data_IF_711157341712
#
_entry.id   IF_711157341712
#
_cell.length_a   1.000
_cell.length_b   1.000
_cell.length_c   1.000
_cell.angle_alpha   90.00
_cell.angle_beta   90.00
_cell.angle_gamma   90.00
#
_symmetry.space_group_name_H-M   'P 1'
#
loop_
_entity.id
_entity.type
_entity.pdbx_description
1 polymer ?
#
# COMPACT_ATOMS: atom_id res chain seq x y z
N UNK A 1 0.64 -1.77 -16.00
CA UNK A 1 -0.78 -2.17 -16.51
C UNK A 1 -0.38 -3.71 -15.79
N UNK A 2 -1.86 -3.91 -15.05
CA UNK A 2 -2.35 -4.90 -14.70
C UNK A 2 -3.40 -5.57 -15.02
N UNK A 3 -3.19 -7.17 -15.42
CA UNK A 3 -4.29 -7.93 -16.72
C UNK A 3 -4.34 -8.94 -16.28
N UNK A 4 -5.82 -9.38 -15.53
CA UNK A 4 -6.63 -10.76 -15.60
C UNK A 4 -7.31 -11.07 -16.63
N UNK A 5 -7.79 -12.85 -16.54
CA UNK A 5 -8.86 -13.04 -17.35
C UNK A 5 -9.41 -14.11 -16.14
N UNK A 6 -10.58 -14.13 -15.56
CA UNK A 6 -11.57 -15.26 -15.20
C UNK A 6 -12.16 -15.83 -16.02
N UNK A 7 -11.69 -17.11 -16.32
CA UNK A 7 -12.70 -18.23 -16.99
C UNK A 7 -13.62 -19.18 -16.20
N UNK A 8 -14.48 -19.10 -16.12
CA UNK A 8 -15.89 -20.36 -15.25
C UNK A 8 -16.74 -20.94 -16.64
N UNK A 9 -16.37 -21.86 -15.75
CA UNK A 9 -16.83 -23.20 -16.86
C UNK A 9 -18.36 -22.69 -16.66
N UNK A 10 -19.18 -22.80 -17.83
CA UNK A 10 -20.73 -22.83 -18.39
C UNK A 10 -21.45 -24.04 -17.84
N UNK A 11 -20.85 -25.21 -17.39
CA UNK A 11 -21.62 -26.03 -17.33
C UNK A 11 -21.91 -25.97 -15.40
N UNK A 12 -20.74 -25.67 -14.31
CA UNK A 12 -20.36 -25.38 -13.71
C UNK A 12 -21.47 -24.29 -13.06
N UNK A 13 -21.57 -23.12 -13.75
CA UNK A 13 -22.28 -21.73 -12.89
C UNK A 13 -24.12 -22.49 -13.37
N UNK A 14 -24.17 -23.00 -14.53
CA UNK A 14 -25.43 -24.06 -14.72
C UNK A 14 -25.75 -24.40 -13.43
N UNK A 15 -24.80 -25.36 -12.92
CA UNK A 15 -25.56 -26.42 -12.12
C UNK A 15 -25.49 -25.63 -10.81
N UNK A 16 -25.02 -23.80 -10.40
CA UNK A 16 -25.59 -23.59 -9.09
C UNK A 16 -26.67 -23.21 -9.31
N UNK A 17 -27.34 -23.04 -10.37
CA UNK A 17 -29.23 -22.76 -10.32
C UNK A 17 -29.29 -20.76 -9.99
N UNK A 18 -27.92 -20.17 -9.66
CA UNK A 18 -28.24 -18.53 -9.74
C UNK A 18 -26.60 -18.29 -10.20
N UNK A 19 -26.75 -18.35 -11.54
CA UNK A 19 -25.30 -18.15 -12.59
C UNK A 19 -24.70 -17.01 -12.11
N UNK A 20 -25.47 -15.42 -11.63
CA UNK A 20 -24.98 -14.39 -11.17
C UNK A 20 -23.99 -14.20 -9.88
N UNK A 21 -24.68 -14.66 -9.45
CA UNK A 21 -24.13 -14.82 -7.83
C UNK A 21 -22.80 -15.45 -7.61
N UNK A 22 -22.88 -17.08 -8.49
CA UNK A 22 -22.07 -17.83 -8.83
C UNK A 22 -20.54 -16.88 -9.03
N UNK A 23 -20.88 -16.84 -10.25
CA UNK A 23 -19.91 -15.86 -11.08
C UNK A 23 -18.96 -14.46 -10.19
N UNK A 24 -20.09 -13.83 -10.07
CA UNK A 24 -19.33 -12.72 -8.58
C UNK A 24 -18.63 -13.61 -7.69
N UNK A 25 -19.17 -14.64 -7.07
CA UNK A 25 -18.13 -14.95 -5.66
C UNK A 25 -17.02 -15.78 -6.29
N UNK A 26 -16.57 -16.45 -7.22
CA UNK A 26 -15.62 -17.16 -8.09
C UNK A 26 -14.66 -15.43 -8.53
N UNK A 27 -15.04 -14.35 -9.33
CA UNK A 27 -14.53 -13.33 -9.74
C UNK A 27 -13.75 -12.45 -8.51
N UNK A 28 -14.68 -12.46 -7.52
CA UNK A 28 -13.83 -11.93 -5.90
C UNK A 28 -12.69 -12.29 -5.46
N UNK A 29 -12.07 -13.45 -5.96
CA UNK A 29 -10.66 -14.08 -5.94
C UNK A 29 -9.78 -13.82 -6.75
N UNK A 30 -9.99 -13.23 -8.34
CA UNK A 30 -8.85 -12.35 -8.93
C UNK A 30 -8.94 -10.70 -8.77
N UNK A 31 -9.94 -10.45 -8.48
CA UNK A 31 -9.79 -9.14 -7.98
C UNK A 31 -8.89 -8.73 -6.32
N UNK A 32 -9.34 -9.49 -5.41
CA UNK A 32 -7.99 -9.90 -4.30
C UNK A 32 -6.94 -9.66 -4.52
N UNK A 33 -6.43 -10.54 -5.98
CA UNK A 33 -5.24 -11.27 -6.24
C UNK A 33 -4.47 -9.86 -6.86
N UNK A 34 -5.33 -9.03 -7.51
CA UNK A 34 -5.01 -7.73 -8.78
C UNK A 34 -4.85 -6.70 -7.42
N UNK A 35 -5.63 -6.51 -6.32
CA UNK A 35 -5.55 -5.62 -4.98
C UNK A 35 -4.09 -5.94 -4.31
N UNK A 36 -3.65 -7.56 -4.03
CA UNK A 36 -2.47 -7.89 -3.67
C UNK A 36 -1.38 -7.74 -4.95
N UNK A 37 -1.01 -7.74 -5.86
CA UNK A 37 -0.10 -7.68 -6.79
C UNK A 37 0.12 -6.22 -6.92
N UNK A 38 -1.03 -5.16 -6.82
CA UNK A 38 -0.94 -3.66 -7.18
C UNK A 38 -0.35 -3.12 -5.56
N UNK A 39 -0.51 -3.36 -4.42
CA UNK A 39 -0.11 -2.60 -3.12
C UNK A 39 1.12 -3.49 -3.12
N UNK A 40 1.41 -4.55 -3.72
CA UNK A 40 3.24 -5.42 -3.68
C UNK A 40 4.42 -4.52 -4.65
N UNK A 41 3.11 -3.65 -5.56
CA UNK A 41 4.17 -2.99 -6.48
C UNK A 41 4.16 -1.39 -6.22
N UNK A 42 3.02 -1.15 -5.66
CA UNK A 42 3.54 0.14 -4.54
C UNK A 42 4.42 0.20 -3.98
N UNK A 43 4.64 -0.59 -3.04
CA UNK A 43 5.69 -0.49 -2.24
C UNK A 43 7.04 -1.06 -2.40
N UNK A 44 7.20 -2.30 -3.32
CA UNK A 44 8.52 -3.35 -3.42
C UNK A 44 9.07 -3.36 -4.99
N UNK A 45 8.33 -2.77 -5.93
CA UNK A 45 8.53 -3.14 -7.40
C UNK A 45 9.93 -2.35 -7.63
N UNK A 46 10.49 -2.81 -8.29
CA UNK A 46 12.00 -1.84 -8.76
C UNK A 46 11.77 -2.42 -10.47
N UNK A 47 11.71 -1.31 -10.77
CA UNK A 47 12.25 -1.37 -12.42
C UNK A 47 13.16 -2.02 -13.26
N UNK A 48 14.26 -2.19 -12.32
CA UNK A 48 15.87 -2.77 -12.87
C UNK A 48 15.22 -4.34 -13.00
N UNK A 49 14.67 -4.79 -11.63
CA UNK A 49 14.16 -6.49 -11.73
C UNK A 49 13.09 -6.85 -12.86
N UNK A 50 11.85 -5.69 -12.50
CA UNK A 50 11.08 -5.80 -13.59
C UNK A 50 10.02 -4.72 -14.23
N UNK A 51 10.59 -4.40 -15.14
CA UNK A 51 10.39 -3.25 -16.40
C UNK A 51 9.14 -3.03 -16.60
N UNK A 52 8.10 -3.91 -17.15
CA UNK A 52 6.77 -3.95 -17.13
C UNK A 52 6.04 -3.58 -16.00
N UNK A 53 6.38 -3.09 -14.75
CA UNK A 53 5.94 -2.84 -13.72
C UNK A 53 6.47 -0.86 -13.51
N UNK A 54 5.62 -0.15 -12.79
CA UNK A 54 6.66 1.03 -12.97
C UNK A 54 7.13 1.19 -11.06
N UNK A 55 7.95 1.99 -10.73
CA UNK A 55 8.86 2.07 -9.33
C UNK A 55 7.82 2.32 -7.70
N UNK A 56 8.00 1.29 -7.35
CA UNK A 56 7.21 1.38 -6.24
C UNK A 56 8.68 2.51 -5.16
N UNK A 57 7.95 2.15 -3.72
CA UNK A 57 8.74 3.28 -2.84
C UNK A 57 9.76 2.94 -2.28
N UNK A 58 9.76 1.52 -1.67
CA UNK A 58 10.87 1.17 -1.55
C UNK A 58 12.69 0.82 -2.12
N UNK A 59 12.39 0.87 -3.52
CA UNK A 59 13.61 1.24 -4.44
C UNK A 59 14.03 2.81 -4.70
N UNK A 60 13.27 3.67 -3.87
CA UNK A 60 13.35 4.78 -3.76
C UNK A 60 14.24 5.53 -2.30
N UNK A 61 13.73 4.48 -1.57
CA UNK A 61 14.51 4.84 -0.34
C UNK A 61 15.79 3.67 0.30
N UNK A 62 16.51 3.35 -0.41
CA UNK A 62 17.22 1.98 -0.36
C UNK A 62 18.41 2.21 0.48
N UNK A 63 18.63 3.30 0.91
CA UNK A 63 19.71 3.35 2.54
C UNK A 63 18.99 3.50 3.49
N UNK A 64 20.04 4.12 4.38
CA UNK A 64 19.70 4.80 6.01
C UNK A 64 21.13 5.55 5.90
N UNK A 65 22.14 5.95 5.02
CA UNK A 65 23.53 6.44 5.15
C UNK A 65 22.75 7.77 3.85
N UNK A 66 23.41 8.86 4.75
CA UNK A 66 22.93 10.04 3.85
C UNK A 66 24.04 10.33 2.95
N UNK A 67 25.19 9.90 3.36
CA UNK A 67 26.11 9.61 1.98
C UNK A 67 26.04 9.05 0.89
N UNK A 68 25.01 8.28 0.73
CA UNK A 68 24.55 7.62 -0.11
C UNK A 68 23.26 7.78 -0.89
N UNK A 69 22.49 8.72 -0.51
CA UNK A 69 21.42 8.96 -1.47
C UNK A 69 20.69 10.28 -0.08
N UNK A 70 20.17 11.30 -0.99
CA UNK A 70 19.36 12.51 -0.20
C UNK A 70 18.22 11.69 0.19
N UNK A 71 17.60 11.18 -0.12
CA UNK A 71 16.13 9.99 0.57
C UNK A 71 16.66 9.48 1.38
N UNK A 72 17.78 9.60 2.29
CA UNK A 72 18.19 8.56 3.43
C UNK A 72 17.84 9.76 4.90
N UNK A 73 17.63 10.94 4.30
CA UNK A 73 17.52 11.67 5.53
C UNK A 73 15.85 11.91 5.26
N UNK A 74 15.21 10.85 5.31
CA UNK A 74 13.70 10.12 5.40
C UNK A 74 13.41 8.98 5.56
N UNK A 75 14.78 8.23 5.81
CA UNK A 75 14.70 6.92 6.50
C UNK A 75 15.07 6.79 7.61
N UNK A 76 14.36 6.20 8.94
CA UNK A 76 14.84 6.09 10.21
C UNK A 76 14.93 4.66 10.08
N UNK A 77 16.48 4.39 11.01
CA UNK A 77 16.47 3.35 11.02
C UNK A 77 16.11 2.76 12.79
N UNK A 78 15.80 1.68 12.52
CA UNK A 78 15.13 0.79 13.61
C UNK A 78 15.75 0.03 14.56
N UNK A 79 17.30 -0.56 13.94
CA UNK A 79 18.30 -0.90 14.56
C UNK A 79 18.39 -2.12 14.51
N UNK A 80 17.38 -2.65 13.70
CA UNK A 80 17.39 -3.95 13.20
C UNK A 80 18.56 -4.64 11.95
N UNK A 81 19.38 -5.77 12.24
CA UNK A 81 20.44 -6.33 11.28
C UNK A 81 19.69 -7.44 10.78
N UNK A 82 18.77 -7.96 10.74
CA UNK A 82 18.58 -9.79 10.17
C UNK A 82 17.85 -9.36 8.69
N UNK A 83 17.91 -10.27 8.34
CA UNK A 83 16.75 -10.14 7.11
C UNK A 83 15.09 -10.80 7.58
N UNK A 84 14.63 -10.65 8.65
CA UNK A 84 13.38 -10.74 9.55
C UNK A 84 12.68 -9.69 9.41
N UNK A 85 13.46 -8.06 8.65
CA UNK A 85 13.24 -6.62 8.91
C UNK A 85 11.68 -7.02 8.06
N UNK A 86 11.15 -5.60 8.95
CA UNK A 86 10.06 -4.88 8.20
C UNK A 86 9.70 -3.41 7.87
N UNK A 87 9.01 -2.52 7.36
CA UNK A 87 9.54 -1.43 7.14
C UNK A 87 7.56 -0.97 7.89
N UNK A 88 7.66 0.60 8.27
CA UNK A 88 6.46 1.27 8.48
C UNK A 88 6.53 2.79 7.96
N UNK A 89 5.23 2.82 6.91
CA UNK A 89 5.74 4.08 5.96
C UNK A 89 4.70 5.07 6.35
N UNK A 90 4.88 6.44 6.40
CA UNK A 90 4.37 7.50 6.65
C UNK A 90 4.56 7.89 4.97
N UNK A 91 3.33 7.96 4.37
CA UNK A 91 3.19 8.69 3.10
C UNK A 91 2.05 9.97 3.33
N UNK A 92 2.30 10.86 2.76
CA UNK A 92 1.57 12.49 2.41
C UNK A 92 1.32 12.38 1.05
N UNK A 93 -0.38 12.13 0.73
CA UNK A 93 -0.75 11.85 -0.67
C UNK A 93 -1.32 13.24 -1.29
N UNK A 94 -0.65 13.46 -1.99
CA UNK A 94 -1.28 14.64 -2.90
C UNK A 94 -0.76 15.19 -4.32
N UNK A 95 -1.27 16.02 -5.20
CA UNK A 95 -1.15 16.43 -6.43
C UNK A 95 0.59 16.91 -6.39
N UNK A 96 1.21 17.40 -5.49
CA UNK A 96 2.53 18.10 -5.49
C UNK A 96 3.39 17.41 -4.19
N UNK A 97 3.05 15.99 -3.99
CA UNK A 97 3.75 15.14 -3.03
C UNK A 97 3.87 13.75 -3.90
N UNK A 98 3.22 12.65 -3.26
CA UNK A 98 2.86 11.36 -3.88
C UNK A 98 1.75 11.21 -4.56
N UNK A 99 1.24 10.81 -5.41
CA UNK A 99 0.31 10.47 -6.02
C UNK A 99 -0.36 9.65 -6.70
N UNK A 100 -1.60 8.69 -7.17
CA UNK A 100 -1.38 8.08 -8.12
C UNK A 100 -1.73 8.21 -9.42
N UNK A 101 -1.56 8.13 -10.58
CA UNK A 101 -1.39 8.57 -12.15
C UNK A 101 -2.63 7.59 -12.60
N UNK A 102 -3.28 7.86 -13.16
CA UNK A 102 -4.20 6.52 -14.04
C UNK A 102 -5.13 7.59 -15.44
N UNK A 103 -4.99 6.56 -16.49
CA UNK A 103 -5.58 6.89 -17.88
C UNK A 103 -6.74 7.66 -17.49
N UNK A 104 -7.19 8.93 -18.48
CA UNK A 104 -8.12 9.58 -18.04
C UNK A 104 -9.20 9.10 -18.87
N UNK A 105 -10.40 9.27 -18.07
CA UNK A 105 -11.68 8.11 -18.41
C UNK A 105 -12.18 7.45 -18.11
N UNK A 106 -11.41 6.38 -17.38
CA UNK A 106 -11.26 5.17 -16.60
C UNK A 106 -11.19 5.84 -14.98
N UNK A 107 -12.33 5.29 -13.97
CA UNK A 107 -12.67 5.41 -12.49
C UNK A 107 -10.80 4.62 -11.80
N UNK A 108 -10.19 5.60 -11.49
CA UNK A 108 -9.34 4.91 -10.73
C UNK A 108 -8.22 4.01 -11.65
N UNK A 109 -8.55 3.89 -12.98
CA UNK A 109 -7.38 3.47 -14.23
C UNK A 109 -8.23 1.73 -14.20
N UNK A 110 -9.35 1.31 -13.16
CA UNK A 110 -9.65 0.06 -13.19
C UNK A 110 -11.00 0.19 -14.58
N UNK A 111 -10.63 -1.59 -15.11
CA UNK A 111 -11.95 -1.92 -16.13
C UNK A 111 -12.20 -3.08 -16.11
N UNK A 112 -13.31 -3.67 -16.01
CA UNK A 112 -14.08 -4.96 -16.11
C UNK A 112 -14.75 -5.16 -17.46
N UNK A 113 -14.45 -6.03 -18.25
CA UNK A 113 -15.10 -5.86 -19.36
C UNK A 113 -15.72 -7.61 -19.03
N UNK A 114 -17.66 -7.49 -19.36
CA UNK A 114 -17.45 -9.07 -19.74
C UNK A 114 -17.81 -9.62 -20.78
N UNK A 115 -17.11 -10.66 -21.43
CA UNK A 115 -16.82 -10.69 -22.67
C UNK A 115 -17.94 -12.20 -22.98
N UNK A 116 -18.40 -12.25 -22.40
CA UNK A 116 -19.83 -13.51 -22.44
C UNK A 116 -18.93 -14.88 -22.24
N UNK A 117 -19.70 -15.93 -23.31
CA UNK A 117 -19.68 -16.90 -23.42
C UNK A 117 -18.34 -17.43 -24.73
N UNK A 118 -16.93 -17.68 -24.09
CA UNK A 118 -16.54 -18.05 -25.01
C UNK A 118 -15.39 -19.12 -24.80
N UNK A 119 -15.12 -19.67 -26.17
CA UNK A 119 -14.48 -21.10 -26.31
C UNK A 119 -12.96 -20.81 -25.28
N UNK A 120 -12.71 -21.90 -24.46
CA UNK A 120 -11.34 -21.48 -23.78
C UNK A 120 -10.43 -23.04 -23.70
N UNK A 121 -9.49 -23.08 -23.60
CA UNK A 121 -8.62 -24.06 -23.54
C UNK A 121 -7.85 -24.63 -22.60
N UNK A 122 -8.21 -25.96 -22.21
CA UNK A 122 -7.26 -26.30 -20.85
C UNK A 122 -6.13 -26.89 -21.34
N UNK A 123 -5.18 -27.14 -19.98
CA UNK A 123 -3.71 -27.44 -20.15
C UNK A 123 -3.52 -28.28 -20.80
N UNK A 124 -4.36 -29.34 -21.58
CA UNK A 124 -4.16 -30.11 -22.46
C UNK A 124 -4.71 -30.01 -24.04
N UNK A 125 -5.19 -28.82 -24.03
CA UNK A 125 -5.83 -27.98 -25.34
C UNK A 125 -6.93 -28.47 -25.98
N UNK A 126 -7.43 -29.07 -24.54
CA UNK A 126 -9.41 -29.44 -25.15
C UNK A 126 -10.24 -28.09 -24.90
N UNK A 127 -11.01 -27.96 -25.90
CA UNK A 127 -11.91 -26.84 -25.94
C UNK A 127 -12.65 -26.93 -25.12
N UNK A 128 -13.40 -26.16 -24.11
CA UNK A 128 -14.83 -25.95 -23.13
C UNK A 128 -15.17 -24.25 -23.33
N UNK A 129 -16.23 -24.53 -23.04
CA UNK A 129 -17.01 -23.27 -23.14
C UNK A 129 -17.29 -22.17 -21.78
N UNK A 130 -16.71 -21.38 -21.45
CA UNK A 130 -16.17 -20.28 -20.52
C UNK A 130 -16.75 -19.11 -20.19
N UNK A 131 -17.66 -18.51 -19.16
CA UNK A 131 -17.75 -17.89 -18.59
C UNK A 131 -16.66 -16.71 -18.76
N UNK A 132 -16.25 -15.61 -19.56
CA UNK A 132 -14.61 -14.75 -19.61
C UNK A 132 -15.08 -13.75 -18.95
N UNK A 133 -14.68 -12.93 -18.04
CA UNK A 133 -14.42 -11.66 -17.72
C UNK A 133 -13.11 -11.13 -18.01
N UNK A 134 -12.74 -9.81 -18.60
CA UNK A 134 -11.78 -9.53 -18.35
C UNK A 134 -11.53 -8.39 -17.47
N UNK A 135 -10.24 -8.21 -16.40
CA UNK A 135 -10.13 -7.44 -15.57
C UNK A 135 -9.03 -6.68 -15.88
N UNK A 136 -8.67 -5.22 -16.16
CA UNK A 136 -7.82 -4.72 -16.06
C UNK A 136 -7.46 -3.36 -15.69
N UNK A 137 -6.06 -3.27 -15.08
CA UNK A 137 -5.57 -1.77 -13.75
C UNK A 137 -4.84 -1.14 -14.43
N UNK A 138 -4.33 0.01 -15.04
CA UNK A 138 -3.51 0.76 -15.40
C UNK A 138 -3.35 1.68 -14.72
N UNK A 139 -2.26 1.69 -13.90
CA UNK A 139 -2.00 3.00 -12.61
C UNK A 139 -0.58 3.30 -12.20
N UNK A 140 -0.12 4.00 -11.92
CA UNK A 140 1.47 4.33 -11.82
C UNK A 140 1.54 5.23 -10.58
N UNK A 141 2.90 5.17 -9.49
CA UNK A 141 2.84 6.00 -8.77
C UNK A 141 3.86 6.91 -8.95
N UNK A 142 3.71 8.43 -8.58
CA UNK A 142 4.35 9.47 -9.00
C UNK A 142 5.00 10.04 -8.23
N UNK A 143 6.44 10.42 -7.47
CA UNK A 143 6.81 10.92 -6.54
C UNK A 143 7.12 11.82 -6.87
N UNK A 144 6.51 13.10 -6.17
CA UNK A 144 7.34 14.44 -6.86
C UNK A 144 8.41 14.82 -6.23
N UNK A 145 8.04 15.40 -4.82
CA UNK A 145 8.81 15.03 -3.76
C UNK A 145 9.30 14.23 -2.53
N UNK A 146 10.56 13.96 -2.55
CA UNK A 146 10.77 12.84 -1.78
C UNK A 146 10.26 13.33 -0.16
N UNK A 147 10.36 14.19 0.31
CA UNK A 147 10.37 14.64 1.33
C UNK A 147 9.19 14.20 1.91
N UNK A 148 7.97 13.81 1.00
CA UNK A 148 6.78 13.62 1.48
C UNK A 148 6.43 12.41 2.03
N UNK A 149 7.28 11.37 1.85
CA UNK A 149 7.40 10.03 2.02
C UNK A 149 8.64 9.78 3.07
N UNK A 150 8.73 9.30 3.85
CA UNK A 150 9.28 8.64 5.53
C UNK A 150 9.09 7.26 5.43
N UNK A 151 10.39 6.78 5.20
CA UNK A 151 10.49 4.94 5.69
C UNK A 151 10.99 5.16 7.17
N UNK A 152 10.43 4.35 8.22
CA UNK A 152 10.94 3.16 9.49
C UNK A 152 11.19 2.29 8.88
N UNK A 153 12.37 1.69 8.73
CA UNK A 153 13.22 0.90 8.10
C UNK A 153 13.64 0.07 9.32
N UNK A 154 14.20 -1.24 9.12
CA UNK A 154 14.98 -2.20 9.94
C UNK A 154 14.41 -2.61 11.31
N UNK A 155 12.90 -2.61 11.09
CA UNK A 155 12.11 -2.98 12.11
C UNK A 155 11.93 -4.74 12.28
N UNK A 156 13.29 -5.24 13.03
CA UNK A 156 12.73 -6.64 13.17
C UNK A 156 11.72 -7.29 14.20
N UNK A 157 11.24 -7.95 13.24
CA UNK A 157 10.26 -8.59 13.52
C UNK A 157 10.37 -9.54 14.48
N UNK A 158 11.54 -10.35 14.58
CA UNK A 158 11.82 -11.87 15.53
C UNK A 158 12.12 -11.15 17.06
N UNK A 159 12.43 -10.03 17.30
CA UNK A 159 13.17 -9.02 18.69
C UNK A 159 11.67 -8.10 19.28
N UNK A 160 10.53 -8.40 18.30
CA UNK A 160 9.84 -7.78 18.88
C UNK A 160 8.89 -8.03 20.38
N UNK A 161 8.85 -9.83 19.85
CA UNK A 161 8.37 -10.47 21.06
C UNK A 161 9.66 -10.52 22.39
N UNK A 162 10.57 -10.41 21.95
CA UNK A 162 11.99 -10.03 22.96
C UNK A 162 12.01 -9.23 24.21
N UNK A 163 12.96 -8.94 24.94
CA UNK A 163 13.19 -8.17 25.90
C UNK A 163 13.25 -6.89 25.69
N UNK A 164 14.01 -6.60 24.48
CA UNK A 164 14.22 -5.18 23.99
C UNK A 164 13.71 -4.73 22.95
N UNK A 165 12.15 -4.77 22.85
CA UNK A 165 11.71 -4.25 20.85
C UNK A 165 11.55 -2.53 20.74
N UNK A 166 12.07 -2.55 19.66
CA UNK A 166 11.92 -1.32 19.25
C UNK A 166 11.14 0.10 19.84
N UNK A 167 11.23 1.37 19.92
CA UNK A 167 10.27 2.02 20.02
C UNK A 167 9.45 2.15 18.85
N UNK A 168 8.36 1.72 18.51
CA UNK A 168 7.75 2.23 17.51
C UNK A 168 6.55 3.78 17.41
N UNK A 169 6.43 3.45 18.72
CA UNK A 169 6.06 5.10 18.68
C UNK A 169 6.81 6.28 18.41
N UNK A 170 7.91 5.91 19.38
CA UNK A 170 9.09 7.29 19.07
C UNK A 170 9.79 7.28 17.91
N UNK A 171 9.73 6.12 16.99
CA UNK A 171 10.28 6.44 15.63
C UNK A 171 8.91 6.56 14.84
N UNK A 172 7.69 6.63 14.95
CA UNK A 172 6.50 7.38 14.27
C UNK A 172 6.46 8.68 14.87
N UNK A 173 6.63 9.10 15.88
CA UNK A 173 6.86 10.48 16.10
C UNK A 173 8.10 11.37 15.43
N UNK A 174 9.02 10.73 15.34
CA UNK A 174 10.04 11.49 14.62
C UNK A 174 9.86 11.49 13.58
N UNK A 175 9.07 10.55 12.51
CA UNK A 175 8.39 10.43 10.95
C UNK A 175 7.49 11.36 11.09
N UNK A 176 6.54 11.86 11.44
CA UNK A 176 5.74 13.04 11.35
C UNK A 176 6.37 14.57 11.55
N UNK A 177 7.31 14.56 12.11
CA UNK A 177 8.67 15.83 12.20
C UNK A 177 9.44 15.68 11.28
N UNK A 178 10.13 14.99 10.41
CA UNK A 178 10.34 14.58 9.13
C UNK A 178 9.44 15.12 7.69
N UNK A 179 8.14 15.27 7.60
CA UNK A 179 7.59 15.81 7.09
C UNK A 179 7.45 17.30 6.75
N UNK A 180 7.85 17.73 5.84
CA UNK A 180 8.04 19.49 5.32
C UNK A 180 6.34 19.68 6.02
N UNK A 181 6.54 20.87 6.97
CA UNK A 181 5.06 21.95 7.56
C UNK A 181 5.10 22.68 6.50
N UNK A 182 4.03 22.00 5.86
CA UNK A 182 2.99 22.40 4.53
C UNK A 182 4.06 23.47 3.52
N UNK A 183 3.93 23.06 2.60
CA UNK A 183 4.58 23.70 1.34
C UNK A 183 4.31 25.33 1.52
N UNK A 184 5.19 26.35 2.00
CA UNK A 184 4.33 27.68 1.61
C UNK A 184 3.94 27.75 0.64
N UNK A 185 2.65 28.46 1.18
CA UNK A 185 1.89 28.51 0.00
C UNK A 185 2.29 29.53 -0.69
N UNK A 186 2.82 28.73 -1.83
CA UNK A 186 3.27 29.74 -3.11
C UNK A 186 1.89 30.76 -3.73
N UNK A 187 1.69 32.25 -3.05
CA UNK A 187 0.85 32.86 -3.53
C UNK A 187 -0.59 32.81 -3.14
N UNK A 188 -1.34 34.22 -2.36
CA UNK A 188 -2.42 34.36 -2.07
C UNK A 188 -3.82 33.65 -3.19
N UNK A 189 -3.55 32.57 -3.40
CA UNK A 189 -4.92 32.52 -4.53
C UNK A 189 -5.97 30.94 -3.11
N UNK A 190 -6.60 31.91 -2.81
CA UNK A 190 -7.77 31.77 -2.47
C UNK A 190 -8.77 30.92 -2.97
N UNK A 191 -8.37 30.12 -4.19
CA UNK A 191 -9.20 29.38 -5.05
C UNK A 191 -9.67 28.01 -3.91
N UNK A 192 -10.90 28.14 -4.06
CA UNK A 192 -12.31 27.36 -3.40
C UNK A 192 -11.67 26.14 -3.69
N UNK A 193 -10.83 25.49 -4.91
CA UNK A 193 -10.98 24.25 -4.86
C UNK A 193 -9.15 23.86 -4.96
N UNK A 194 -8.31 24.35 -4.26
CA UNK A 194 -7.08 23.91 -4.04
C UNK A 194 -7.35 22.61 -2.93
N UNK A 195 -6.66 21.50 -3.12
CA UNK A 195 -6.94 20.65 -1.81
C UNK A 195 -5.88 21.05 -0.69
N UNK A 196 -6.57 21.09 0.19
CA UNK A 196 -5.29 21.61 1.38
C UNK A 196 -4.67 20.39 1.52
N UNK A 197 -3.18 20.52 1.51
CA UNK A 197 -2.09 19.68 1.94
C UNK A 197 -2.06 19.57 3.45
N UNK A 198 -3.47 18.68 4.16
CA UNK A 198 -3.42 18.77 5.36
C UNK A 198 -3.14 17.50 5.89
N UNK A 199 -2.59 17.69 7.35
CA UNK A 199 -2.64 16.14 7.83
C UNK A 199 -3.05 14.84 7.79
N UNK A 200 -4.20 15.61 7.43
CA UNK A 200 -5.45 14.44 6.74
C UNK A 200 -5.63 13.87 5.82
N UNK A 201 -4.07 13.87 5.14
CA UNK A 201 -4.07 13.06 3.58
C UNK A 201 -2.41 12.59 4.11
N UNK A 202 -1.84 12.38 4.90
CA UNK A 202 -0.99 11.79 5.74
C UNK A 202 -1.35 10.20 5.95
N UNK A 203 -1.21 9.20 5.81
CA UNK A 203 -1.01 8.19 6.12
C UNK A 203 0.04 7.19 6.60
N UNK A 204 0.06 6.63 7.96
CA UNK A 204 0.79 5.55 8.10
C UNK A 204 0.58 3.88 7.27
N UNK A 205 1.16 3.35 7.14
CA UNK A 205 1.18 2.12 6.17
C UNK A 205 2.04 0.91 7.23
N UNK A 206 1.21 -0.31 7.62
CA UNK A 206 2.48 -1.11 8.51
C UNK A 206 1.32 -2.72 8.47
N UNK A 207 2.34 -3.63 8.33
CA UNK A 207 2.05 -4.83 8.24
C UNK A 207 0.99 -5.06 9.48
N UNK A 208 0.27 -6.35 9.70
CA UNK A 208 -0.84 -6.58 10.96
C UNK A 208 0.21 -7.16 12.17
N UNK A 209 1.36 -7.55 11.79
CA UNK A 209 2.37 -7.43 13.10
C UNK A 209 2.45 -6.35 13.90
N UNK A 210 3.24 -5.60 12.64
CA UNK A 210 3.24 -4.45 13.45
C UNK A 210 2.23 -3.32 14.51
N UNK A 211 1.47 -3.60 13.53
CA UNK A 211 -0.11 -2.94 14.26
C UNK A 211 -0.74 -3.70 15.48
N UNK A 212 -0.49 -5.30 15.40
CA UNK A 212 -0.42 -5.63 17.11
C UNK A 212 0.37 -5.05 18.06
N UNK A 213 2.19 -4.67 17.55
CA UNK A 213 2.85 -3.89 18.46
C UNK A 213 2.85 -3.15 18.64
N UNK A 214 2.10 -1.95 18.18
CA UNK A 214 1.50 -0.54 18.34
C UNK A 214 0.73 -0.54 19.12
N UNK A 215 -0.43 -1.41 19.39
CA UNK A 215 -1.36 -1.67 20.29
C UNK A 215 -0.56 -1.99 21.34
N UNK A 216 0.00 -2.97 21.85
CA UNK A 216 0.68 -3.44 23.05
C UNK A 216 1.73 -2.20 23.08
N UNK A 217 2.13 -1.62 22.79
CA UNK A 217 3.39 -0.46 23.25
C UNK A 217 2.04 0.51 23.64
N UNK A 218 1.05 0.93 22.99
CA UNK A 218 0.10 1.77 23.53
C UNK A 218 -0.07 1.19 24.86
N UNK A 219 -0.31 0.48 25.57
CA UNK A 219 -1.10 -0.07 26.33
C UNK A 219 -0.21 -0.16 27.76
N UNK A 220 1.02 -0.04 27.77
CA UNK A 220 2.23 -0.15 28.41
C UNK A 220 3.03 1.35 28.54
N UNK A 221 2.06 2.57 27.89
CA UNK A 221 2.75 3.50 28.00
C UNK A 221 1.40 4.52 28.71
N UNK A 222 1.87 5.28 29.80
CA UNK A 222 0.26 5.99 30.42
C UNK A 222 0.01 7.17 29.67
N UNK A 223 1.11 7.50 28.60
CA UNK A 223 0.71 9.13 27.94
C UNK A 223 0.64 8.86 26.31
N UNK A 224 0.55 7.85 26.00
CA UNK A 224 0.40 7.68 24.39
C UNK A 224 -1.24 7.85 23.78
N UNK A 225 -0.81 8.94 22.77
CA UNK A 225 -2.40 9.36 22.04
C UNK A 225 -2.44 8.55 21.03
N UNK A 226 -2.66 6.77 21.18
CA UNK A 226 -3.43 6.34 19.87
C UNK A 226 -5.34 6.71 20.69
N UNK A 227 -5.80 7.12 19.26
CA UNK A 227 -7.26 7.13 19.45
C UNK A 227 -7.88 6.38 18.02
N UNK A 228 -8.73 5.30 18.85
CA UNK A 228 -9.81 5.03 17.55
C UNK A 228 -10.62 6.29 17.58
N UNK A 229 -10.49 6.68 16.39
CA UNK A 229 -11.48 7.88 16.02
C UNK A 229 -12.60 6.88 14.74
N UNK A 230 -13.83 7.35 14.77
CA UNK A 230 -15.02 7.02 13.83
C UNK A 230 -14.68 7.52 12.65
N UNK A 231 -14.15 6.70 11.56
CA UNK A 231 -14.06 7.76 10.08
C UNK A 231 -14.94 6.46 9.39
N UNK A 232 -16.02 7.45 8.56
CA UNK A 232 -17.13 6.83 7.98
C UNK A 232 -17.77 5.82 8.20
N UNK A 233 -17.69 6.24 9.57
CA UNK A 233 -18.37 4.81 10.63
C UNK A 233 -17.98 3.71 10.81
N UNK A 234 -16.59 3.61 10.35
CA UNK A 234 -15.61 2.37 10.55
C UNK A 234 -14.82 3.00 11.91
N UNK A 235 -14.30 2.37 12.44
CA UNK A 235 -13.14 2.74 14.03
C UNK A 235 -12.02 2.43 13.09
N UNK A 236 -11.09 3.53 13.26
CA UNK A 236 -9.92 3.58 12.63
C UNK A 236 -8.62 3.89 13.99
N UNK A 237 -7.80 2.80 13.85
CA UNK A 237 -6.92 3.88 14.80
C UNK A 237 -5.99 4.83 14.20
N UNK A 238 -6.16 5.97 14.92
CA UNK A 238 -5.42 7.09 14.72
C UNK A 238 -3.92 7.44 15.67
N UNK A 239 -2.94 7.68 15.35
CA UNK A 239 -1.91 8.48 15.78
C UNK A 239 -1.40 9.88 15.65
N UNK A 240 -2.13 10.45 16.46
CA UNK A 240 -1.75 11.97 16.32
C UNK A 240 -2.33 12.71 15.43
N UNK A 241 -4.00 12.08 15.17
CA UNK A 241 -5.09 12.11 14.44
C UNK A 241 -4.62 12.05 12.63
N UNK A 242 -3.24 10.79 12.17
CA UNK A 242 -2.86 10.62 11.35
C UNK A 242 -3.44 8.76 11.33
N UNK A 243 -4.23 8.47 10.49
CA UNK A 243 -5.12 7.32 10.28
C UNK A 243 -3.66 6.02 9.87
N UNK A 244 -3.49 4.94 10.49
CA UNK A 244 -2.75 3.83 10.91
C UNK A 244 -3.47 2.58 10.06
N UNK A 245 -3.46 2.47 8.49
CA UNK A 245 -3.81 1.51 7.63
C UNK A 245 -2.79 0.07 7.54
N UNK A 246 -3.52 -0.91 7.70
CA UNK A 246 -2.46 -2.21 7.29
C UNK A 246 -2.29 -2.26 6.28
N UNK A 247 -1.43 -2.81 6.36
CA UNK A 247 -1.25 -3.34 4.80
C UNK A 247 -0.77 -5.01 4.80
N UNK A 248 -1.02 -6.00 4.23
CA UNK A 248 -0.60 -7.54 4.75
C UNK A 248 0.46 -7.53 3.77
N UNK A 249 0.54 -6.82 2.34
CA UNK A 249 1.50 -7.22 1.36
C UNK A 249 3.21 -6.50 1.79
N UNK A 250 3.36 -5.51 2.96
CA UNK A 250 4.30 -5.06 3.25
C UNK A 250 5.07 -6.51 4.08
N UNK A 251 6.10 -6.73 3.65
CA UNK A 251 6.73 -8.08 4.13
C UNK A 251 7.37 -7.89 5.28
N UNK A 252 7.56 -9.09 5.71
CA UNK A 252 8.39 -9.70 7.22
C UNK A 252 9.90 -10.02 7.00
N UNK A 253 10.17 -9.66 5.81
CA UNK A 253 11.36 -10.34 5.23
C UNK A 253 12.28 -9.62 4.13
N UNK A 254 12.28 -8.49 4.97
CA UNK A 254 13.24 -7.08 4.17
C UNK A 254 14.32 -7.56 4.88
N UNK A 255 15.63 -7.64 3.96
CA UNK A 255 16.98 -7.48 4.29
C UNK A 255 17.08 -5.88 5.12
N UNK A 256 18.03 -6.50 6.12
CA UNK A 256 18.44 -4.50 6.69
C UNK A 256 19.21 -4.27 5.48
N UNK A 257 18.70 -2.14 5.85
CA UNK A 257 19.55 -1.29 4.98
C UNK A 257 20.61 -1.21 5.50
N UNK A 258 21.78 -0.90 4.89
CA UNK A 258 23.05 -0.20 5.32
C UNK A 258 23.31 1.55 5.05
#
# INVERSE_FOLDING_TARGET
MLETYSDIDVDLVALSGNDRAFRLSEELAFLEGMNQQMAGTIFYNNITSTPAAFMGLSPRYPSISTATSQTANNVLNAGGTSSTCTSVWLVHWGPMSVHGIFPKGQKAGFRQEDMGKTPVYDSNSNPYYAWRTHYKWDAGLVVKDWRYAVRIANIDVSTLSGGTPPNLINLMIRAIHRLPTQPARAGNVQTSDAPRLTLGQAGFYCNRAISTWLDIQAVNKTNVLLRMEEFDGKPVTTFRGIPIRTCDQLLNTETALT
#
